data_IF_014677743596
#
_entry.id   IF_014677743596
#
_cell.length_a   1.000
_cell.length_b   1.000
_cell.length_c   1.000
_cell.angle_alpha   90.00
_cell.angle_beta   90.00
_cell.angle_gamma   90.00
#
_symmetry.space_group_name_H-M   'P 1'
#
loop_
_entity.id
_entity.type
_entity.pdbx_description
1 polymer ?
#
# COMPACT_ATOMS: atom_id res chain seq x y z
N UNK A 1 -5.75 -32.04 11.51
CA UNK A 1 -6.76 -30.95 11.71
C UNK A 1 -6.87 -30.40 10.64
N UNK A 2 -8.19 -30.16 10.46
CA UNK A 2 -8.65 -29.21 8.94
C UNK A 2 -8.98 -28.23 9.38
N UNK A 3 -7.68 -27.32 8.71
CA UNK A 3 -7.95 -25.64 8.94
C UNK A 3 -9.04 -25.24 8.29
N UNK A 4 -10.11 -24.58 9.69
CA UNK A 4 -11.23 -24.15 8.85
C UNK A 4 -11.20 -23.14 8.09
N UNK A 5 -11.92 -23.36 6.70
CA UNK A 5 -12.30 -22.59 5.83
C UNK A 5 -13.08 -21.43 6.35
N UNK A 6 -12.90 -20.49 6.87
CA UNK A 6 -13.95 -19.17 7.21
C UNK A 6 -14.68 -19.12 5.66
N UNK A 7 -15.91 -19.62 5.63
CA UNK A 7 -17.12 -19.41 4.51
C UNK A 7 -16.92 -18.32 4.03
N UNK A 8 -17.04 -17.64 2.95
CA UNK A 8 -16.78 -17.22 2.02
C UNK A 8 -17.81 -16.00 2.19
N UNK A 9 -19.20 -16.50 3.04
CA UNK A 9 -19.84 -15.55 3.36
C UNK A 9 -19.17 -14.71 4.15
N UNK A 10 -18.35 -15.17 5.30
CA UNK A 10 -18.11 -14.34 6.34
C UNK A 10 -17.38 -13.75 6.13
N UNK A 11 -16.19 -14.05 5.23
CA UNK A 11 -15.68 -13.09 4.60
C UNK A 11 -16.44 -11.68 3.97
N UNK A 12 -16.90 -12.21 2.76
CA UNK A 12 -17.30 -10.63 2.14
C UNK A 12 -18.49 -10.07 3.48
N UNK A 13 -19.02 -10.46 5.00
CA UNK A 13 -19.59 -9.57 5.52
C UNK A 13 -18.75 -8.50 6.01
N UNK A 14 -17.04 -8.98 6.41
CA UNK A 14 -16.11 -8.31 7.20
C UNK A 14 -15.69 -7.69 5.87
N UNK A 15 -15.51 -7.43 4.39
CA UNK A 15 -15.21 -6.81 3.79
C UNK A 15 -16.17 -5.73 3.42
N UNK A 16 -17.18 -5.82 3.49
CA UNK A 16 -18.49 -5.21 3.17
C UNK A 16 -18.32 -3.99 4.69
N UNK A 17 -18.13 -4.77 5.49
CA UNK A 17 -17.87 -3.81 6.73
C UNK A 17 -16.58 -2.52 7.05
N UNK A 18 -15.44 -3.08 6.38
CA UNK A 18 -14.11 -2.59 6.06
C UNK A 18 -14.62 -1.55 5.03
N UNK A 19 -15.39 -1.92 4.26
CA UNK A 19 -15.57 -1.17 3.11
C UNK A 19 -16.55 0.26 3.33
N UNK A 20 -17.50 0.04 4.37
CA UNK A 20 -18.26 0.93 4.86
C UNK A 20 -17.68 1.65 5.80
N UNK A 21 -16.92 1.05 6.91
CA UNK A 21 -15.83 1.74 7.58
C UNK A 21 -14.35 2.60 7.10
N UNK A 22 -14.25 2.11 5.25
CA UNK A 22 -13.18 3.19 4.94
C UNK A 22 -14.01 4.43 4.48
N UNK A 23 -15.33 4.34 3.48
CA UNK A 23 -15.73 5.62 3.10
C UNK A 23 -16.75 6.48 4.19
N UNK A 24 -16.89 6.01 5.25
CA UNK A 24 -17.70 7.01 6.61
C UNK A 24 -16.24 7.38 7.07
N UNK A 25 -15.14 6.76 7.43
CA UNK A 25 -14.40 7.16 8.57
C UNK A 25 -13.25 7.90 7.72
N UNK A 26 -12.67 6.96 6.81
CA UNK A 26 -11.38 7.47 6.61
C UNK A 26 -11.32 8.64 5.04
N UNK A 27 -12.16 8.04 4.06
CA UNK A 27 -12.25 8.32 2.99
C UNK A 27 -13.62 8.53 1.62
N UNK A 28 -13.83 8.90 1.40
CA UNK A 28 -15.03 9.32 0.10
C UNK A 28 -14.68 7.92 -0.88
N UNK A 29 -14.36 6.94 -0.96
CA UNK A 29 -14.32 6.21 -2.04
C UNK A 29 -15.47 5.80 -2.82
N UNK A 30 -16.41 6.31 -3.00
CA UNK A 30 -17.59 6.21 -4.07
C UNK A 30 -17.76 5.57 -5.04
N UNK A 31 -16.16 6.39 -5.94
CA UNK A 31 -15.65 5.99 -7.17
C UNK A 31 -15.63 4.30 -7.14
N UNK A 32 -15.35 3.50 -6.33
CA UNK A 32 -15.76 2.17 -6.36
C UNK A 32 -16.39 1.30 -5.04
N UNK A 33 -17.28 0.35 -6.23
CA UNK A 33 -18.20 -0.47 -6.08
C UNK A 33 -17.64 -1.82 -5.63
N UNK A 34 -18.26 -2.04 -4.76
CA UNK A 34 -17.56 -3.83 -3.57
C UNK A 34 -18.13 -4.51 -5.04
N UNK A 35 -19.31 -4.67 -5.83
CA UNK A 35 -19.55 -5.57 -7.25
C UNK A 35 -18.30 -6.08 -8.04
N UNK A 36 -17.50 -4.69 -8.17
CA UNK A 36 -16.16 -4.99 -9.03
C UNK A 36 -14.73 -5.45 -7.95
N UNK A 37 -15.11 -5.67 -6.60
CA UNK A 37 -14.39 -7.24 -6.35
C UNK A 37 -14.10 -8.47 -6.04
N UNK A 38 -13.24 -8.92 -6.42
CA UNK A 38 -12.89 -10.04 -7.36
C UNK A 38 -12.19 -10.79 -6.28
N UNK A 39 -12.64 -12.01 -5.43
CA UNK A 39 -11.00 -13.17 -4.87
C UNK A 39 -10.70 -14.15 -6.22
N UNK A 40 -9.88 -14.14 -5.90
CA UNK A 40 -8.89 -15.10 -6.75
C UNK A 40 -7.88 -15.81 -6.46
N UNK A 41 -7.80 -17.27 -6.56
CA UNK A 41 -6.27 -18.31 -6.67
C UNK A 41 -5.59 -17.66 -6.89
N UNK A 42 -5.15 -17.13 -8.23
CA UNK A 42 -4.53 -16.55 -9.14
C UNK A 42 -4.83 -15.50 -10.13
N UNK A 43 -4.00 -14.46 -9.44
CA UNK A 43 -3.54 -12.67 -9.47
C UNK A 43 -3.87 -12.74 -11.36
N UNK A 44 -2.64 -13.10 -11.49
CA UNK A 44 -1.86 -13.13 -13.16
C UNK A 44 -3.09 -13.70 -13.84
N UNK A 45 -3.71 -14.89 -13.52
CA UNK A 45 -4.57 -15.38 -14.82
C UNK A 45 -6.01 -14.65 -14.70
N UNK A 46 -6.56 -14.13 -13.52
CA UNK A 46 -7.55 -13.41 -13.63
C UNK A 46 -7.45 -11.71 -13.79
N UNK A 47 -6.41 -10.94 -13.56
CA UNK A 47 -5.75 -9.57 -14.19
C UNK A 47 -5.74 -9.84 -16.10
N UNK A 48 -4.79 -10.71 -16.13
CA UNK A 48 -4.74 -10.93 -17.84
C UNK A 48 -6.01 -10.63 -18.31
N UNK A 49 -7.00 -11.57 -18.28
CA UNK A 49 -8.41 -11.26 -18.88
C UNK A 49 -8.97 -9.75 -19.01
N UNK A 50 -8.63 -9.12 -18.21
CA UNK A 50 -9.42 -7.79 -19.13
C UNK A 50 -7.84 -6.63 -18.78
N UNK A 51 -6.55 -7.10 -18.45
CA UNK A 51 -5.33 -5.83 -18.85
C UNK A 51 -4.40 -7.26 -19.54
N UNK A 52 -4.60 -7.00 -20.58
CA UNK A 52 -3.02 -8.04 -21.72
C UNK A 52 -1.42 -8.05 -21.16
N UNK A 53 -1.37 -6.61 -20.73
CA UNK A 53 -0.29 -5.90 -20.21
C UNK A 53 0.09 -6.80 -18.55
N UNK A 54 -0.59 -7.62 -17.65
CA UNK A 54 -0.55 -8.04 -16.81
C UNK A 54 0.63 -8.68 -15.99
N UNK A 55 1.20 -9.37 -16.94
CA UNK A 55 2.87 -9.78 -16.65
C UNK A 55 3.76 -8.97 -16.20
N UNK A 56 3.87 -7.29 -17.03
CA UNK A 56 5.02 -6.17 -16.46
C UNK A 56 4.23 -6.00 -15.42
N UNK A 57 3.32 -6.21 -14.64
CA UNK A 57 2.38 -5.96 -13.51
C UNK A 57 2.54 -6.27 -11.88
N UNK A 58 2.38 -7.46 -12.64
CA UNK A 58 2.43 -8.36 -12.02
C UNK A 58 3.34 -9.23 -11.39
N UNK A 59 5.30 -8.68 -11.36
CA UNK A 59 6.21 -9.49 -11.32
C UNK A 59 6.53 -10.13 -10.08
N UNK A 60 5.81 -10.71 -9.08
CA UNK A 60 5.67 -11.36 -7.90
C UNK A 60 5.09 -12.04 -7.06
N UNK A 61 5.36 -13.39 -6.62
CA UNK A 61 4.32 -14.13 -6.32
C UNK A 61 4.16 -13.59 -4.69
N UNK A 62 4.32 -12.66 -4.51
CA UNK A 62 4.30 -11.44 -2.85
C UNK A 62 2.86 -10.63 -3.26
N UNK A 63 2.54 -10.16 -4.23
CA UNK A 63 1.30 -9.20 -4.37
C UNK A 63 0.01 -10.51 -3.95
N UNK A 64 -0.38 -9.56 -3.17
CA UNK A 64 -1.82 -10.19 -2.59
C UNK A 64 -3.04 -9.57 -3.27
N UNK A 65 -3.23 -8.03 -3.32
CA UNK A 65 -3.93 -7.32 -4.81
C UNK A 65 -3.95 -7.00 -5.71
N UNK A 66 -4.49 -6.50 -6.23
CA UNK A 66 -4.09 -5.88 -7.52
C UNK A 66 -5.68 -4.74 -8.00
N UNK A 67 -5.69 -3.48 -7.97
CA UNK A 67 -6.52 -2.78 -8.75
C UNK A 67 -6.01 -2.64 -10.19
N UNK A 68 -7.25 -2.98 -10.89
CA UNK A 68 -6.82 -2.06 -12.68
C UNK A 68 -8.41 -0.84 -13.14
N UNK A 69 -7.64 0.12 -13.27
CA UNK A 69 -8.29 1.43 -13.32
C UNK A 69 -8.99 0.80 -14.81
N UNK A 70 -9.85 1.86 -15.26
CA UNK A 70 -10.21 2.09 -16.57
C UNK A 70 -9.41 2.74 -17.65
N UNK A 71 -9.04 1.97 -18.63
CA UNK A 71 -8.57 2.49 -19.85
C UNK A 71 -9.05 2.40 -21.10
N UNK A 72 -8.64 3.16 -21.97
CA UNK A 72 -9.05 2.57 -23.34
C UNK A 72 -9.47 1.29 -23.65
N UNK A 73 -8.20 0.40 -23.56
CA UNK A 73 -7.83 -0.67 -23.98
C UNK A 73 -9.30 -1.91 -23.58
N UNK A 74 -8.95 -1.93 -22.15
CA UNK A 74 -9.82 -2.60 -21.10
C UNK A 74 -11.74 -2.44 -21.25
N UNK A 75 -12.34 -0.92 -21.09
CA UNK A 75 -13.72 -0.52 -21.55
C UNK A 75 -13.93 -0.97 -19.75
N UNK A 76 -13.10 -0.26 -18.84
CA UNK A 76 -14.25 -0.60 -17.40
C UNK A 76 -15.38 0.74 -17.10
N UNK A 77 -16.17 0.48 -16.58
CA UNK A 77 -16.39 1.95 -16.09
C UNK A 77 -16.34 2.48 -14.93
N UNK A 78 -15.04 1.24 -14.23
CA UNK A 78 -14.90 1.53 -12.73
C UNK A 78 -13.86 0.91 -12.76
N UNK A 79 -12.64 0.85 -11.81
CA UNK A 79 -11.72 0.13 -11.14
C UNK A 79 -12.44 -0.71 -10.29
N UNK A 80 -11.90 -2.19 -11.12
CA UNK A 80 -11.88 -3.58 -10.87
C UNK A 80 -10.90 -3.85 -9.58
N UNK A 81 -11.41 -4.57 -8.69
CA UNK A 81 -10.30 -4.63 -7.70
C UNK A 81 -9.74 -6.45 -7.32
N UNK A 82 -8.64 -7.09 -7.48
CA UNK A 82 -8.69 -8.66 -7.53
C UNK A 82 -7.72 -8.62 -5.64
N UNK A 83 -8.56 -9.54 -5.22
CA UNK A 83 -7.32 -9.90 -3.79
C UNK A 83 -7.27 -11.42 -3.86
N UNK A 84 -5.71 -11.73 -3.65
CA UNK A 84 -5.70 -13.20 -4.00
C UNK A 84 -6.11 -14.20 -2.34
N UNK A 85 -6.50 -15.65 -3.37
CA UNK A 85 -7.30 -16.08 -1.84
C UNK A 85 -6.35 -17.34 -1.21
N UNK A 86 -5.12 -17.28 -1.47
CA UNK A 86 -4.17 -18.03 -1.05
C UNK A 86 -3.65 -17.14 -0.30
N UNK A 87 -3.03 -18.24 0.88
CA UNK A 87 -2.92 -18.05 2.18
C UNK A 87 -3.13 -16.80 2.75
N UNK A 88 -4.69 -16.10 2.55
CA UNK A 88 -5.29 -15.10 3.37
C UNK A 88 -5.85 -15.71 4.67
N UNK A 89 -5.32 -15.70 6.10
CA UNK A 89 -6.09 -15.30 7.12
C UNK A 89 -7.10 -14.00 6.95
N UNK A 90 -7.36 -13.78 7.54
CA UNK A 90 -8.80 -12.67 7.67
C UNK A 90 -7.53 -11.46 8.14
N UNK A 91 -6.67 -11.36 8.06
CA UNK A 91 -6.08 -10.07 8.75
C UNK A 91 -5.06 -9.66 7.53
N UNK A 92 -4.44 -10.44 6.37
CA UNK A 92 -4.08 -10.83 5.66
C UNK A 92 -4.67 -9.77 4.74
N UNK A 93 -6.30 -10.65 4.13
CA UNK A 93 -6.74 -9.74 3.27
C UNK A 93 -7.21 -8.52 3.66
N UNK A 94 -7.76 -8.04 4.77
CA UNK A 94 -8.11 -6.88 5.41
C UNK A 94 -6.55 -5.81 5.18
N UNK A 95 -5.94 -6.05 5.22
CA UNK A 95 -4.14 -5.51 5.02
C UNK A 95 -4.23 -5.56 3.50
N UNK A 96 -4.33 -6.46 2.29
CA UNK A 96 -4.45 -6.24 1.03
C UNK A 96 -5.76 -4.93 0.55
N UNK A 97 -6.81 -5.90 1.13
CA UNK A 97 -8.16 -5.01 0.80
C UNK A 97 -8.03 -3.26 1.02
N UNK A 98 -7.15 -2.75 2.10
CA UNK A 98 -7.17 -1.26 2.39
C UNK A 98 -6.14 -1.10 1.71
N UNK A 99 -5.05 -1.32 1.47
CA UNK A 99 -3.74 -1.19 0.58
C UNK A 99 -4.54 -0.98 -0.57
N UNK A 100 -4.87 -1.43 -1.47
CA UNK A 100 -5.97 -1.83 -2.77
C UNK A 100 -6.79 -0.53 -2.95
N UNK A 101 -7.35 -0.36 -1.56
CA UNK A 101 -8.85 1.00 -1.45
C UNK A 101 -7.41 2.38 -1.45
N UNK A 102 -6.73 2.28 -0.50
CA UNK A 102 -5.64 3.35 -1.42
C UNK A 102 -4.96 4.01 -2.55
N UNK A 103 -4.93 2.92 -3.30
CA UNK A 103 -4.74 2.82 -4.71
C UNK A 103 -5.58 4.00 -5.30
N UNK A 104 -6.81 3.36 -4.99
CA UNK A 104 -8.35 3.59 -5.70
C UNK A 104 -8.10 5.36 -5.51
N UNK A 105 -8.17 5.49 -4.54
CA UNK A 105 -7.85 7.06 -3.99
C UNK A 105 -7.11 8.14 -4.17
N UNK A 106 -6.38 7.43 -4.15
CA UNK A 106 -5.06 8.41 -4.45
C UNK A 106 -4.64 8.46 -6.49
N UNK A 107 -5.35 7.58 -6.94
CA UNK A 107 -5.19 7.91 -8.18
C UNK A 107 -6.56 8.72 -8.40
N UNK A 108 -7.38 8.22 -8.13
CA UNK A 108 -9.02 9.40 -8.20
C UNK A 108 -8.71 10.85 -8.27
N UNK A 109 -8.07 10.78 -6.39
CA UNK A 109 -7.44 12.59 -6.04
C UNK A 109 -6.67 12.90 -7.49
N UNK A 110 -5.48 12.05 -7.77
CA UNK A 110 -4.86 12.66 -9.09
C UNK A 110 -5.31 13.27 -10.62
N UNK A 111 -6.36 11.97 -10.77
CA UNK A 111 -7.18 12.20 -12.31
C UNK A 111 -7.31 13.88 -11.76
N UNK A 112 -8.17 13.76 -10.59
CA UNK A 112 -9.21 14.72 -10.57
C UNK A 112 -8.44 16.43 -10.12
N UNK A 113 -6.97 16.41 -9.49
CA UNK A 113 -6.35 16.96 -9.77
C UNK A 113 -5.28 17.72 -10.78
N UNK A 114 -5.05 16.65 -11.90
CA UNK A 114 -5.21 16.73 -13.14
C UNK A 114 -5.72 17.63 -14.02
N UNK A 115 -7.19 17.32 -13.77
CA UNK A 115 -8.20 17.77 -14.15
C UNK A 115 -8.43 16.38 -15.84
N UNK A 116 -8.12 15.63 -15.73
CA UNK A 116 -8.18 14.58 -16.56
C UNK A 116 -9.42 13.37 -16.15
N UNK A 117 -9.50 12.39 -17.50
CA UNK A 117 -10.17 11.02 -17.32
C UNK A 117 -9.00 10.13 -16.30
N UNK A 118 -9.90 9.70 -15.70
CA UNK A 118 -8.64 8.05 -15.16
C UNK A 118 -8.32 7.50 -15.64
N UNK A 119 -8.86 7.33 -17.47
CA UNK A 119 -8.23 6.63 -18.70
C UNK A 119 -7.14 6.57 -19.19
N UNK A 120 -6.75 7.79 -19.18
CA UNK A 120 -5.52 8.99 -19.45
C UNK A 120 -4.32 9.39 -18.24
N UNK A 121 -4.76 8.67 -16.96
CA UNK A 121 -3.57 8.63 -15.97
C UNK A 121 -2.25 8.37 -16.57
N UNK A 122 -2.07 7.46 -16.77
CA UNK A 122 -0.59 7.10 -17.40
C UNK A 122 0.13 7.73 -18.31
N UNK A 123 -0.77 8.63 -18.80
CA UNK A 123 0.04 9.83 -19.73
C UNK A 123 0.36 11.13 -19.10
N UNK A 124 0.47 11.16 -18.03
CA UNK A 124 0.33 12.43 -17.45
C UNK A 124 1.94 12.44 -16.88
N UNK A 125 2.43 13.81 -16.46
CA UNK A 125 3.69 13.92 -16.20
C UNK A 125 4.09 13.60 -14.96
N UNK A 126 5.32 12.71 -14.58
CA UNK A 126 5.09 12.28 -12.99
C UNK A 126 4.62 11.67 -12.51
N UNK A 127 3.57 10.50 -13.32
CA UNK A 127 2.64 9.34 -13.39
C UNK A 127 3.60 8.64 -12.32
N UNK A 128 4.72 8.06 -12.80
CA UNK A 128 5.85 6.85 -12.52
C UNK A 128 6.14 7.56 -10.72
N UNK A 129 6.30 9.21 -10.37
CA UNK A 129 6.83 9.48 -9.23
C UNK A 129 5.66 9.52 -8.28
N UNK A 130 4.28 9.37 -8.81
CA UNK A 130 2.93 9.51 -8.21
C UNK A 130 2.44 7.89 -7.72
N UNK A 131 2.87 7.06 -8.68
CA UNK A 131 2.89 5.70 -8.64
C UNK A 131 3.77 5.10 -7.28
N UNK A 132 5.02 6.00 -7.47
CA UNK A 132 5.94 5.46 -6.45
C UNK A 132 5.32 6.24 -5.14
N UNK A 133 5.07 6.93 -4.99
CA UNK A 133 4.26 7.35 -3.28
C UNK A 133 3.01 6.91 -3.34
N UNK A 134 2.37 6.86 -4.19
CA UNK A 134 1.01 5.63 -4.12
C UNK A 134 1.04 4.58 -3.23
N UNK A 135 2.50 3.68 -3.88
CA UNK A 135 3.15 2.44 -2.48
C UNK A 135 3.12 2.71 -1.57
N UNK A 136 4.32 3.44 -1.31
CA UNK A 136 4.69 4.26 -0.16
C UNK A 136 3.06 4.54 0.73
N UNK A 137 2.58 5.61 0.13
CA UNK A 137 1.09 5.48 1.04
C UNK A 137 0.51 4.37 1.50
N UNK A 138 0.35 3.88 0.68
CA UNK A 138 -0.73 2.51 0.82
C UNK A 138 0.26 1.48 1.70
N UNK A 139 1.41 1.41 2.04
CA UNK A 139 2.09 0.24 2.67
C UNK A 139 1.78 1.15 4.41
N UNK A 140 2.11 2.64 4.01
CA UNK A 140 2.02 3.22 5.41
C UNK A 140 0.54 3.13 5.81
N UNK A 141 -0.53 3.09 5.28
CA UNK A 141 -2.00 2.87 5.64
C UNK A 141 -2.68 2.15 5.73
N UNK A 142 -1.97 1.05 5.20
CA UNK A 142 -2.78 -0.96 5.32
C UNK A 142 -2.85 -1.25 6.86
N UNK A 143 -1.92 -0.70 7.22
CA UNK A 143 -1.91 -1.13 8.76
C UNK A 143 -2.92 -0.73 9.66
N UNK A 144 -2.14 0.49 9.27
CA UNK A 144 -2.93 1.82 10.26
C UNK A 144 -4.57 1.85 10.41
N UNK A 145 -5.03 1.32 9.03
CA UNK A 145 -6.37 0.96 8.71
C UNK A 145 -7.43 -0.23 8.95
N UNK A 146 -6.36 -1.43 8.60
CA UNK A 146 -6.29 -2.49 9.13
C UNK A 146 -6.94 -2.52 10.52
N UNK A 147 -5.89 -2.03 11.46
CA UNK A 147 -6.03 -1.76 13.24
C UNK A 147 -7.09 -1.08 13.49
N UNK A 148 -7.15 0.35 12.75
CA UNK A 148 -8.18 1.03 13.26
C UNK A 148 -9.60 0.52 12.61
N UNK A 149 -9.89 -1.26 12.34
CA UNK A 149 -10.66 -1.42 11.84
C UNK A 149 -10.95 -2.25 12.68
N UNK A 150 -10.11 -3.15 13.24
CA UNK A 150 -10.22 -4.11 14.26
C UNK A 150 -10.81 -3.42 15.61
N UNK A 151 -9.91 -2.69 16.11
CA UNK A 151 -10.33 -1.54 17.03
C UNK A 151 -11.29 -1.49 17.13
N UNK A 152 -11.88 -0.44 15.92
CA UNK A 152 -13.70 -0.51 15.98
C UNK A 152 -14.45 -1.67 16.02
N UNK A 153 -14.04 -2.76 15.42
CA UNK A 153 -15.17 -3.59 15.35
C UNK A 153 -15.10 -4.31 16.72
N UNK A 154 -14.01 -4.51 17.58
CA UNK A 154 -13.95 -4.37 19.15
C UNK A 154 -14.54 -3.56 19.74
N UNK A 155 -15.15 -2.46 19.67
CA UNK A 155 -14.91 -1.61 20.35
C UNK A 155 -14.09 -1.27 21.77
N UNK A 156 -13.02 -1.63 21.39
CA UNK A 156 -11.80 -1.41 22.08
C UNK A 156 -11.28 -0.01 22.71
N UNK A 157 -11.06 0.50 21.17
CA UNK A 157 -10.48 2.08 21.26
C UNK A 157 -8.98 2.00 22.40
N UNK A 158 -8.25 0.82 21.88
CA UNK A 158 -7.26 0.71 22.97
C UNK A 158 -5.70 0.62 21.54
N UNK A 159 -5.48 2.01 21.20
CA UNK A 159 -4.51 1.92 20.43
C UNK A 159 -3.27 1.21 20.59
N UNK A 160 -3.31 1.74 21.93
CA UNK A 160 -1.81 1.04 23.18
C UNK A 160 -1.68 -0.16 22.64
N UNK A 161 -2.41 -1.06 22.73
CA UNK A 161 -2.15 -2.71 22.70
C UNK A 161 -1.40 -3.11 21.42
N UNK A 162 -1.91 -2.74 20.42
CA UNK A 162 -1.09 -2.71 18.77
C UNK A 162 0.38 -2.40 19.05
N UNK A 163 1.52 -1.69 19.82
CA UNK A 163 2.93 -1.93 19.28
C UNK A 163 3.27 -2.91 19.55
N UNK A 164 3.39 -3.89 20.18
CA UNK A 164 3.89 -5.21 19.93
C UNK A 164 3.71 -6.09 18.49
N UNK A 165 2.54 -6.12 17.99
CA UNK A 165 2.27 -6.58 16.48
C UNK A 165 2.85 -5.97 15.70
N UNK A 166 3.17 -4.64 15.54
CA UNK A 166 3.70 -3.88 14.84
C UNK A 166 5.35 -4.11 14.88
N UNK A 167 6.33 -4.38 15.79
CA UNK A 167 7.53 -4.33 15.65
C UNK A 167 7.72 -5.73 15.26
N UNK A 168 6.75 -7.16 15.48
CA UNK A 168 7.46 -8.45 14.64
C UNK A 168 7.13 -8.54 13.72
N UNK A 169 6.18 -7.47 13.28
CA UNK A 169 5.52 -7.69 11.72
C UNK A 169 6.46 -7.04 10.54
N UNK A 170 7.05 -5.57 11.33
CA UNK A 170 8.53 -4.75 10.85
C UNK A 170 9.45 -5.45 10.40
N UNK A 171 9.92 -6.44 11.76
CA UNK A 171 10.98 -7.30 11.68
C UNK A 171 11.01 -8.51 10.69
N UNK A 172 9.74 -9.02 10.64
CA UNK A 172 9.84 -10.62 9.89
C UNK A 172 9.52 -9.42 8.40
N UNK A 173 8.66 -9.09 7.79
CA UNK A 173 9.12 -8.19 6.79
C UNK A 173 10.46 -7.61 6.28
N UNK A 174 11.40 -7.08 6.88
CA UNK A 174 12.69 -6.59 6.56
C UNK A 174 13.53 -7.77 6.27
N UNK A 175 13.37 -8.51 7.23
CA UNK A 175 14.26 -9.82 7.15
C UNK A 175 14.00 -10.51 6.04
N UNK A 176 12.56 -10.51 5.36
CA UNK A 176 12.12 -11.35 3.97
C UNK A 176 12.47 -10.50 2.95
N UNK A 177 12.54 -9.03 3.20
CA UNK A 177 13.09 -8.04 1.90
C UNK A 177 14.50 -8.28 1.83
N UNK A 178 15.31 -8.06 2.84
CA UNK A 178 16.78 -8.45 2.84
C UNK A 178 17.13 -9.69 2.47
N UNK A 179 16.45 -10.67 2.96
CA UNK A 179 17.04 -11.90 1.82
C UNK A 179 16.90 -11.87 0.06
N UNK A 180 15.26 -11.30 -0.04
CA UNK A 180 14.94 -10.89 -1.75
C UNK A 180 15.89 -10.05 -2.22
N UNK A 181 16.10 -8.95 -1.60
CA UNK A 181 17.58 -7.76 -1.84
C UNK A 181 18.95 -8.22 -2.36
N UNK A 182 18.92 -8.96 -1.15
CA UNK A 182 20.93 -9.96 -1.33
C UNK A 182 20.64 -10.70 -2.05
N UNK A 183 19.76 -11.85 -2.65
CA UNK A 183 19.47 -12.50 -3.18
C UNK A 183 19.61 -12.22 -4.72
N UNK A 184 18.85 -10.78 -5.29
CA UNK A 184 18.58 -10.31 -6.58
C UNK A 184 19.57 -9.45 -7.08
N UNK A 185 20.41 -9.05 -5.54
CA UNK A 185 21.74 -7.81 -6.10
C UNK A 185 21.14 -6.81 -6.45
N UNK A 186 20.04 -5.93 -6.57
CA UNK A 186 19.42 -5.08 -7.15
C UNK A 186 17.96 -4.41 -6.10
N UNK A 187 18.16 -3.15 -6.12
CA UNK A 187 16.80 -2.76 -5.22
C UNK A 187 16.49 -1.60 -6.37
N UNK A 188 14.61 -2.18 -6.50
CA UNK A 188 14.18 -1.76 -7.81
C UNK A 188 13.40 0.22 -6.72
N UNK A 189 13.21 0.58 -7.39
CA UNK A 189 12.34 2.24 -6.59
C UNK A 189 11.15 1.91 -6.29
N UNK A 190 10.13 1.03 -6.41
CA UNK A 190 9.10 0.32 -5.89
C UNK A 190 9.91 -0.05 -4.24
N UNK A 191 10.36 -0.95 -4.32
CA UNK A 191 11.02 -1.79 -3.64
C UNK A 191 11.40 -0.80 -2.35
N UNK A 192 11.69 0.15 -2.49
CA UNK A 192 12.29 1.63 -1.66
C UNK A 192 10.90 1.91 -1.09
N UNK A 193 10.58 2.48 -1.65
CA UNK A 193 8.57 3.21 -1.70
C UNK A 193 8.10 2.41 -0.29
N UNK A 194 8.36 1.05 -0.93
CA UNK A 194 7.19 0.26 -0.16
C UNK A 194 8.26 -0.49 1.56
N UNK A 195 9.46 -0.42 1.50
CA UNK A 195 10.08 -0.13 2.52
C UNK A 195 10.20 0.93 3.48
N UNK A 196 9.95 2.27 2.64
CA UNK A 196 9.73 3.66 3.82
C UNK A 196 8.29 3.44 4.12
N UNK A 197 7.29 2.87 3.29
CA UNK A 197 6.20 2.63 4.05
C UNK A 197 5.90 2.05 5.32
N UNK A 198 6.36 0.84 4.81
CA UNK A 198 6.38 0.04 6.10
C UNK A 198 6.93 0.52 7.30
N UNK A 199 8.35 1.53 7.41
CA UNK A 199 8.97 2.14 8.27
C UNK A 199 8.26 3.04 8.92
N UNK A 200 7.17 3.86 7.95
CA UNK A 200 7.02 5.20 8.46
C UNK A 200 5.33 4.96 9.21
N UNK A 201 4.54 3.47 9.50
CA UNK A 201 3.61 3.89 10.34
C UNK A 201 4.54 3.54 11.87
N UNK A 202 4.82 3.08 12.13
CA UNK A 202 5.55 2.76 13.71
C UNK A 202 6.52 3.78 13.78
N UNK A 203 7.02 4.36 12.96
CA UNK A 203 8.20 5.69 13.93
C UNK A 203 6.94 6.57 14.25
N UNK A 204 6.02 7.23 12.94
CA UNK A 204 4.91 7.91 13.75
C UNK A 204 3.92 7.92 15.05
N UNK A 205 3.85 6.57 14.70
CA UNK A 205 2.98 5.87 15.91
C UNK A 205 4.02 6.20 17.42
N UNK A 206 5.15 5.55 17.36
CA UNK A 206 6.08 5.82 18.28
C UNK A 206 5.75 7.19 18.32
N UNK A 207 6.45 8.38 17.99
CA UNK A 207 6.68 9.47 18.22
C UNK A 207 5.26 10.13 18.44
N UNK A 208 4.27 9.49 18.18
CA UNK A 208 2.65 9.92 19.12
C UNK A 208 2.47 9.75 20.44
N UNK A 209 3.00 8.52 21.02
CA UNK A 209 3.00 7.91 22.27
C UNK A 209 4.22 7.91 23.12
N UNK A 210 5.51 9.03 22.67
CA UNK A 210 6.37 9.51 22.90
C UNK A 210 7.84 8.00 23.66
N UNK A 211 7.51 6.97 22.55
CA UNK A 211 8.74 5.96 22.48
C UNK A 211 9.40 6.18 22.03
N UNK A 212 10.30 7.04 22.60
CA UNK A 212 11.82 6.73 21.10
C UNK A 212 12.39 6.04 20.91
N UNK A 213 12.08 5.05 19.90
CA UNK A 213 13.03 3.73 19.71
C UNK A 213 13.54 3.90 17.93
N UNK A 214 15.23 3.79 18.09
CA UNK A 214 16.18 4.14 17.73
C UNK A 214 15.70 3.25 16.22
N UNK A 215 15.29 2.05 15.91
CA UNK A 215 14.84 1.26 14.83
C UNK A 215 14.88 1.70 13.77
N UNK A 216 14.59 3.04 13.63
CA UNK A 216 14.04 3.34 11.65
C UNK A 216 15.53 3.84 10.99
N UNK A 217 16.64 4.16 12.03
CA UNK A 217 17.99 4.33 11.05
C UNK A 217 18.62 3.33 11.21
N UNK A 218 18.57 2.03 12.38
CA UNK A 218 18.87 1.01 11.88
C UNK A 218 18.95 -0.16 10.66
N UNK A 219 17.19 -0.07 10.42
CA UNK A 219 16.75 -0.40 9.14
C UNK A 219 16.77 -0.04 7.98
N UNK A 220 17.10 1.37 7.66
CA UNK A 220 17.99 1.93 7.03
C UNK A 220 18.72 1.75 6.21
N UNK A 221 19.99 1.66 7.86
CA UNK A 221 21.10 1.47 7.46
C UNK A 221 21.41 0.01 6.73
N UNK A 222 20.54 -0.79 7.14
CA UNK A 222 20.90 -2.51 7.01
C UNK A 222 20.69 -2.25 5.67
N UNK A 223 19.31 -2.05 4.93
CA UNK A 223 19.48 -2.41 3.47
C UNK A 223 20.12 -1.15 2.62
N UNK A 224 20.97 -0.24 2.66
CA UNK A 224 21.58 0.90 2.56
C UNK A 224 22.52 1.50 3.34
N UNK A 225 23.87 0.42 3.55
CA UNK A 225 24.63 0.44 4.12
C UNK A 225 25.83 1.55 3.22
N UNK A 226 25.53 1.71 2.45
CA UNK A 226 26.54 2.89 1.51
C UNK A 226 26.02 4.30 2.14
N UNK A 227 26.52 4.61 2.84
CA UNK A 227 26.36 6.89 3.39
C UNK A 227 25.87 7.29 2.55
N UNK A 228 26.20 7.51 1.40
CA UNK A 228 25.65 8.27 0.38
C UNK A 228 24.25 7.80 -0.24
N UNK A 229 24.10 6.26 -0.19
CA UNK A 229 22.73 6.13 -0.65
C UNK A 229 21.61 6.19 0.46
N UNK A 230 22.68 5.43 1.38
CA UNK A 230 21.85 6.50 3.07
C UNK A 230 20.86 7.67 2.95
N UNK A 231 22.05 8.42 2.55
CA UNK A 231 21.37 9.69 3.09
C UNK A 231 20.32 10.29 1.87
N UNK A 232 20.42 9.88 0.82
CA UNK A 232 19.37 9.97 -0.45
C UNK A 232 17.91 9.37 0.22
N UNK A 233 18.12 8.18 0.59
CA UNK A 233 16.82 7.36 1.35
C UNK A 233 16.47 8.43 2.39
N UNK A 234 17.24 8.71 2.93
CA UNK A 234 16.91 9.35 4.84
C UNK A 234 16.12 10.59 4.41
N UNK A 235 16.71 10.92 2.38
CA UNK A 235 16.12 12.64 2.56
C UNK A 235 14.50 12.55 1.46
N UNK A 236 14.31 11.13 1.24
CA UNK A 236 13.34 10.93 0.59
C UNK A 236 12.37 10.17 1.68
N UNK A 237 12.30 9.73 2.67
CA UNK A 237 11.67 9.09 3.37
C UNK A 237 11.30 10.75 4.42
N UNK A 238 11.83 11.59 4.39
CA UNK A 238 11.88 12.83 5.61
C UNK A 238 10.91 13.80 4.34
N UNK A 239 10.56 13.81 3.18
CA UNK A 239 9.87 14.01 2.41
C UNK A 239 8.69 13.31 2.33
N UNK A 240 8.65 12.29 2.21
CA UNK A 240 7.44 11.51 2.44
C UNK A 240 6.55 11.69 3.57
N UNK A 241 7.23 11.46 4.39
CA UNK A 241 6.69 11.54 5.91
C UNK A 241 5.98 13.10 6.18
N UNK A 242 6.41 14.36 5.58
CA UNK A 242 6.08 15.41 5.74
C UNK A 242 5.24 15.60 4.78
N UNK A 243 5.05 14.63 3.92
CA UNK A 243 3.99 15.13 2.73
C UNK A 243 2.75 14.02 3.06
N UNK A 244 2.56 13.17 3.96
CA UNK A 244 1.55 12.59 4.38
C UNK A 244 1.01 13.75 6.17
N UNK A 245 1.43 14.37 6.15
CA UNK A 245 1.44 15.08 7.43
C UNK A 245 0.30 16.12 6.97
N UNK A 246 1.02 17.07 5.81
CA UNK A 246 0.30 18.56 4.74
C UNK A 246 -0.82 17.76 3.91
N UNK A 247 -0.55 16.51 3.44
CA UNK A 247 -1.49 16.23 2.47
C UNK A 247 -1.46 17.19 1.21
N UNK A 248 0.10 17.10 0.81
CA UNK A 248 -0.15 18.10 -0.42
C UNK A 248 0.94 17.59 -1.39
N UNK A 249 1.28 15.64 -1.17
CA UNK A 249 1.71 15.49 -2.63
C UNK A 249 1.33 15.87 -3.76
N UNK A 250 0.11 16.28 -4.67
CA UNK A 250 0.16 16.30 -5.50
C UNK A 250 0.40 18.03 -6.26
N UNK A 251 0.90 18.83 -5.09
CA UNK A 251 1.32 20.06 -5.48
C UNK A 251 3.25 19.83 -5.09
N UNK A 252 3.54 18.43 -4.80
CA UNK A 252 4.68 18.33 -4.27
C UNK A 252 5.82 17.54 -5.05
N UNK A 253 4.86 17.05 -6.52
CA UNK A 253 5.56 16.36 -7.58
C UNK A 253 6.78 16.10 -8.21
N UNK A 254 7.03 17.74 -8.46
CA UNK A 254 8.46 18.02 -8.99
C UNK A 254 9.64 17.52 -7.93
N UNK A 255 9.29 18.22 -6.37
CA UNK A 255 11.02 17.95 -5.67
C UNK A 255 10.78 16.92 -5.57
N UNK A 256 9.86 15.47 -5.74
CA UNK A 256 9.66 13.78 -5.91
C UNK A 256 10.42 13.52 -6.88
N UNK A 257 10.15 13.81 -7.94
CA UNK A 257 10.92 13.72 -8.97
C UNK A 257 12.59 14.04 -8.88
N UNK A 258 12.84 15.41 -8.47
CA UNK A 258 14.21 15.73 -7.90
C UNK A 258 14.72 15.01 -7.08
N UNK A 259 13.89 14.31 -5.86
CA UNK A 259 14.35 13.47 -4.73
C UNK A 259 15.12 11.89 -5.48
N UNK A 260 13.87 11.51 -6.26
CA UNK A 260 14.33 10.08 -6.95
C UNK A 260 15.14 10.26 -8.00
N UNK A 261 15.63 11.08 -8.67
CA UNK A 261 16.97 11.32 -9.63
C UNK A 261 17.82 11.31 -8.72
N UNK A 262 18.06 11.33 -7.99
CA UNK A 262 19.38 11.24 -6.85
C UNK A 262 19.54 9.81 -6.64
N UNK A 263 18.72 9.09 -6.60
CA UNK A 263 18.92 7.52 -6.02
C UNK A 263 19.37 6.95 -7.15
#
# INVERSE_FOLDING_TARGET
MDNKSISMNKFMNIVKSAYEYYNLKISDITVFDLKNLFFTDDLYESVSKIQQDANLILKDNLTNGCVVFPNDSNKLASPVMFLRTQNLDMSNMLIAFFHELVHIEDFYKFAEYKNIDISKIKEMKNYENFCLWSEFHAFYSENLYTYKFVDFSNNTNDFESMEHVYVENLAAYLYRERKRVFQNGEILYYDISRILGRIAFPDIYDKVVDTDCSYIYEYLKEFFPQESQFEKVNSLYRFYVQVLRDGDILDRLNELDDLICLL
#
